data_IF_675331712089
#
_entry.id   IF_675331712089
#
_cell.length_a   1.000
_cell.length_b   1.000
_cell.length_c   1.000
_cell.angle_alpha   90.00
_cell.angle_beta   90.00
_cell.angle_gamma   90.00
#
_symmetry.space_group_name_H-M   'P 1'
#
loop_
_entity.id
_entity.type
_entity.pdbx_description
1 polymer ?
#
# COMPACT_ATOMS: atom_id res chain seq x y z
N UNK A 1 6.92 -19.07 0.19
CA UNK A 1 5.50 -18.38 0.35
C UNK A 1 4.56 -18.68 -0.46
N UNK A 2 3.22 -18.66 -1.27
CA UNK A 2 2.23 -18.24 -1.82
C UNK A 2 1.68 -16.83 -1.68
N UNK A 3 0.90 -16.21 -2.63
CA UNK A 3 0.31 -14.73 -2.89
C UNK A 3 -0.16 -15.67 -1.23
N UNK A 4 -1.37 -15.98 -1.63
CA UNK A 4 -2.69 -16.03 -0.46
C UNK A 4 -2.11 -16.27 0.94
N UNK A 5 -1.20 -17.14 1.37
CA UNK A 5 -0.82 -17.56 2.24
C UNK A 5 -0.21 -16.05 2.98
N UNK A 6 0.86 -15.35 1.81
CA UNK A 6 1.04 -13.36 2.29
C UNK A 6 0.20 -13.18 3.24
N UNK A 7 -0.59 -12.96 1.99
CA UNK A 7 -2.17 -12.38 1.86
C UNK A 7 -2.66 -12.69 3.83
N UNK A 8 -3.17 -13.88 3.36
CA UNK A 8 -3.50 -14.30 5.07
C UNK A 8 -2.70 -13.94 6.50
N UNK A 9 -1.24 -14.12 6.29
CA UNK A 9 -0.32 -13.68 7.48
C UNK A 9 -0.44 -12.31 7.70
N UNK A 10 -0.62 -11.32 6.51
CA UNK A 10 -0.58 -10.12 6.74
C UNK A 10 -1.97 -9.88 7.12
N UNK A 11 -2.84 -10.31 6.78
CA UNK A 11 -4.16 -9.52 7.63
C UNK A 11 -4.11 -10.30 9.01
N UNK A 12 -3.92 -11.36 9.29
CA UNK A 12 -3.76 -12.35 10.87
C UNK A 12 -3.43 -11.11 11.84
N UNK A 13 -1.95 -10.40 11.58
CA UNK A 13 -1.29 -9.87 12.38
C UNK A 13 -1.57 -8.83 12.76
N UNK A 14 -2.42 -8.11 12.00
CA UNK A 14 -3.28 -6.58 12.10
C UNK A 14 -1.88 -5.38 12.03
N UNK A 15 -1.26 -5.49 10.94
CA UNK A 15 -0.04 -4.62 11.28
C UNK A 15 -0.30 -3.52 10.90
N UNK A 16 -0.50 -2.38 11.33
CA UNK A 16 -0.07 -1.05 11.03
C UNK A 16 1.22 -0.40 10.35
N UNK A 17 1.23 -0.59 9.13
CA UNK A 17 2.21 -0.38 8.65
C UNK A 17 2.17 0.02 7.31
N UNK A 18 2.89 1.41 6.87
CA UNK A 18 3.15 2.34 5.59
C UNK A 18 2.65 1.23 4.25
N UNK A 19 2.74 1.49 2.82
CA UNK A 19 2.49 1.13 2.40
C UNK A 19 3.90 0.29 1.61
N UNK A 20 5.00 0.98 1.83
CA UNK A 20 6.55 0.75 1.28
C UNK A 20 7.01 0.00 2.43
N UNK A 21 6.60 0.17 3.63
CA UNK A 21 6.69 -1.61 4.56
C UNK A 21 6.49 -2.55 4.45
N UNK A 22 4.83 -2.39 3.54
CA UNK A 22 4.09 -3.77 3.25
C UNK A 22 4.15 -4.09 2.54
N UNK A 23 4.92 -3.58 0.94
CA UNK A 23 5.68 -3.88 -0.20
C UNK A 23 6.68 -4.51 0.18
N UNK A 24 7.71 -4.16 0.49
CA UNK A 24 8.94 -4.71 0.97
C UNK A 24 8.67 -5.95 1.58
N UNK A 25 7.86 -5.81 2.77
CA UNK A 25 7.39 -7.46 3.81
C UNK A 25 6.96 -8.44 2.70
N UNK A 26 5.98 -8.37 1.10
CA UNK A 26 5.32 -9.35 0.74
C UNK A 26 6.65 -9.48 -0.19
N UNK A 27 7.26 -8.57 -0.89
CA UNK A 27 8.55 -9.08 -1.57
C UNK A 27 9.57 -10.15 -1.59
N UNK A 28 9.60 -9.92 0.14
CA UNK A 28 10.90 -10.41 0.76
C UNK A 28 10.22 -12.25 0.70
N UNK A 29 9.01 -12.30 1.01
CA UNK A 29 8.08 -13.72 1.40
C UNK A 29 7.79 -13.93 -0.63
N UNK A 30 7.01 -13.70 -1.17
CA UNK A 30 6.69 -14.12 -2.47
C UNK A 30 7.72 -13.93 -3.40
N UNK A 31 8.30 -14.58 -4.28
CA UNK A 31 9.13 -14.57 -5.06
C UNK A 31 8.97 -13.80 -6.44
N UNK A 32 9.45 -13.51 -7.37
CA UNK A 32 9.27 -12.67 -8.37
C UNK A 32 8.58 -11.57 -8.45
N UNK A 33 7.95 -10.98 -7.04
CA UNK A 33 7.22 -9.92 -6.71
C UNK A 33 8.19 -9.21 -6.67
N UNK A 34 8.22 -7.49 -7.61
CA UNK A 34 9.07 -6.46 -6.79
C UNK A 34 8.44 -4.95 -6.39
N UNK A 35 8.56 -4.02 -6.04
CA UNK A 35 7.89 -3.05 -5.51
C UNK A 35 7.53 -1.88 -7.00
N UNK A 36 6.00 -1.55 -7.43
CA UNK A 36 6.36 -0.82 -8.27
C UNK A 36 5.21 0.48 -7.58
N UNK A 37 6.12 1.74 -7.88
CA UNK A 37 5.32 2.90 -7.24
C UNK A 37 4.42 3.45 -8.80
N UNK A 38 3.00 3.72 -7.72
CA UNK A 38 1.75 4.44 -8.34
C UNK A 38 1.80 5.87 -7.73
N UNK A 39 1.39 6.23 -8.84
CA UNK A 39 1.43 8.37 -8.84
C UNK A 39 -0.68 7.89 -8.73
N UNK A 40 -1.02 8.28 -7.62
CA UNK A 40 -2.46 8.51 -7.29
C UNK A 40 -2.97 9.96 -6.68
N UNK A 41 -4.20 10.23 -7.11
CA UNK A 41 -4.80 11.09 -6.51
C UNK A 41 -5.79 11.12 -5.69
N UNK A 42 -5.92 12.06 -4.63
CA UNK A 42 -6.99 11.94 -3.81
C UNK A 42 -8.03 12.86 -3.73
N UNK A 43 -9.47 12.58 -3.85
CA UNK A 43 -10.64 13.15 -4.00
C UNK A 43 -10.67 14.42 -4.78
N UNK A 44 -9.32 15.36 -3.52
CA UNK A 44 -9.55 16.52 -3.70
C UNK A 44 -8.38 17.19 -4.98
N UNK A 45 -7.99 15.59 -5.45
CA UNK A 45 -7.00 16.00 -6.20
C UNK A 45 -5.44 16.01 -6.07
N UNK A 46 -5.20 15.84 -4.83
CA UNK A 46 -3.61 15.83 -4.50
C UNK A 46 -3.15 14.74 -5.07
N UNK A 47 -1.86 15.01 -5.82
CA UNK A 47 -0.91 14.01 -5.79
C UNK A 47 -0.27 13.39 -4.68
N UNK A 48 -0.37 12.13 -4.71
CA UNK A 48 0.08 11.20 -3.75
C UNK A 48 1.51 9.92 -4.20
N UNK A 49 1.79 9.40 -3.79
CA UNK A 49 3.22 8.34 -4.08
C UNK A 49 3.07 7.57 -3.52
N UNK A 50 2.01 6.12 -3.64
CA UNK A 50 1.99 4.67 -3.44
C UNK A 50 2.57 3.42 -4.03
N UNK A 51 3.17 2.77 -2.93
CA UNK A 51 4.16 1.86 -3.61
C UNK A 51 3.28 0.20 -3.26
N UNK A 52 3.21 -0.34 -4.42
CA UNK A 52 2.26 -1.88 -4.39
C UNK A 52 3.93 -3.13 -4.63
N UNK A 53 3.07 -4.14 -4.46
CA UNK A 53 3.92 -5.67 -4.65
C UNK A 53 3.57 -5.62 -6.22
N UNK A 54 4.09 -6.10 -7.41
CA UNK A 54 3.80 -6.49 -8.76
C UNK A 54 4.64 -7.80 -9.65
N UNK A 55 4.29 -8.15 -10.20
CA UNK A 55 4.89 -9.03 -11.20
C UNK A 55 5.04 -8.68 -12.49
N UNK A 56 4.39 -7.82 -12.46
CA UNK A 56 4.60 -7.00 -13.90
C UNK A 56 2.69 -7.48 -14.42
N UNK A 57 2.00 -8.41 -13.63
CA UNK A 57 1.08 -8.89 -14.41
C UNK A 57 0.10 -8.89 -13.20
N UNK A 58 0.11 -9.00 -12.08
CA UNK A 58 -0.51 -8.81 -11.00
C UNK A 58 -0.11 -8.02 -9.96
N UNK A 59 -1.14 -7.09 -9.77
CA UNK A 59 -1.08 -6.27 -8.61
C UNK A 59 -0.96 -5.98 -7.16
N UNK A 60 -0.52 -5.98 -6.34
CA UNK A 60 -1.10 -6.21 -4.46
C UNK A 60 -1.13 -5.61 -3.67
N UNK A 61 -2.08 -4.94 -3.34
CA UNK A 61 -1.87 -3.47 -2.55
C UNK A 61 -2.62 -4.36 -1.13
N UNK A 62 -1.21 -4.52 0.07
CA UNK A 62 -1.23 -4.70 0.90
C UNK A 62 -1.99 -3.84 2.21
N UNK A 63 -1.65 -2.11 2.04
CA UNK A 63 -2.08 -1.20 2.41
C UNK A 63 -2.73 -0.09 1.98
N UNK A 64 -3.87 -0.14 1.27
CA UNK A 64 -5.06 0.41 0.64
C UNK A 64 -5.41 1.94 1.50
N UNK A 65 -5.29 1.77 2.88
CA UNK A 65 -5.65 2.60 4.04
C UNK A 65 -4.76 3.56 4.24
N UNK A 66 -3.44 3.43 3.47
CA UNK A 66 -2.34 3.93 3.83
C UNK A 66 -2.22 5.57 2.57
N UNK A 67 -3.19 5.03 1.58
CA UNK A 67 -3.39 6.31 0.87
C UNK A 67 -4.41 7.29 1.25
N UNK A 68 -4.46 7.89 2.24
CA UNK A 68 -4.78 9.31 3.10
C UNK A 68 -3.87 9.70 3.46
N UNK A 69 -3.48 10.60 2.79
CA UNK A 69 -2.66 11.86 3.42
C UNK A 69 -3.71 12.76 4.65
N UNK A 70 -3.68 12.75 5.60
CA UNK A 70 -4.61 13.70 6.22
C UNK A 70 -5.47 13.93 5.43
N UNK A 71 -6.91 13.95 5.42
CA UNK A 71 -7.72 14.74 4.76
C UNK A 71 -7.09 16.29 5.50
N UNK A 72 -7.37 17.07 4.34
CA UNK A 72 -6.91 18.43 5.35
C UNK A 72 -8.56 18.90 5.72
N UNK A 73 -8.12 18.31 7.21
CA UNK A 73 -9.59 19.14 8.24
C UNK A 73 -9.44 20.48 8.36
N UNK A 74 -10.19 21.16 7.19
CA UNK A 74 -10.28 22.76 7.34
C UNK A 74 -10.92 23.18 8.45
N UNK A 75 -9.79 23.31 9.83
CA UNK A 75 -9.98 24.03 10.48
C UNK A 75 -9.49 25.40 10.12
N UNK A 76 -9.21 25.91 9.14
CA UNK A 76 -8.95 27.76 9.30
C UNK A 76 -10.74 27.84 9.34
N UNK A 77 -11.17 28.08 10.40
CA UNK A 77 -12.27 29.17 11.02
C UNK A 77 -11.95 29.87 11.83
N UNK A 78 -11.43 30.72 11.25
CA UNK A 78 -11.96 32.35 12.19
C UNK A 78 -11.34 32.49 13.66
#
# INVERSE_FOLDING_TARGET
MTVDKAILEWKSIKRTRGCVSATDWFCKRVKNFYPERLTRYTKEGDIFQHVIATDGTIRIDLAPSCDRPRERLNNDKD
#
